data_IF_296685463771
#
_entry.id   IF_296685463771
#
_cell.length_a   1.000
_cell.length_b   1.000
_cell.length_c   1.000
_cell.angle_alpha   90.00
_cell.angle_beta   90.00
_cell.angle_gamma   90.00
#
_symmetry.space_group_name_H-M   'P 1'
#
loop_
_entity.id
_entity.type
_entity.pdbx_description
1 polymer ?
#
# COMPACT_ATOMS: atom_id res chain seq x y z
N UNK A 1 -12.21 62.40 23.69
CA UNK A 1 -12.63 61.31 24.26
C UNK A 1 -14.14 60.82 23.84
N UNK A 2 -13.58 59.74 23.60
CA UNK A 2 -14.98 58.61 23.28
C UNK A 2 -16.44 59.15 22.45
N UNK A 3 -16.64 58.86 21.66
CA UNK A 3 -16.75 57.29 20.72
C UNK A 3 -17.71 56.67 21.66
N UNK A 4 -19.58 57.09 20.22
CA UNK A 4 -20.35 56.03 20.03
C UNK A 4 -20.95 55.19 20.62
N UNK A 5 -22.58 54.55 21.07
CA UNK A 5 -22.97 54.05 19.49
C UNK A 5 -24.52 53.83 19.54
N UNK A 6 -25.15 53.66 18.40
CA UNK A 6 -26.26 53.68 17.70
C UNK A 6 -27.73 53.18 18.53
N UNK A 7 -28.59 53.38 17.73
CA UNK A 7 -29.98 53.26 17.36
C UNK A 7 -30.60 51.60 16.68
N UNK A 8 -31.83 51.70 17.31
CA UNK A 8 -33.32 50.70 16.54
C UNK A 8 -32.89 49.29 16.13
N UNK A 9 -33.37 48.74 16.43
CA UNK A 9 -34.86 48.30 15.18
C UNK A 9 -36.00 47.31 15.86
N UNK A 10 -36.72 47.36 15.00
CA UNK A 10 -38.02 46.82 14.79
C UNK A 10 -39.08 46.80 13.94
N UNK A 11 -39.17 46.18 12.62
CA UNK A 11 -39.85 45.62 11.99
C UNK A 11 -40.04 44.69 10.87
N UNK A 12 -41.01 43.46 10.24
CA UNK A 12 -40.25 42.20 10.12
C UNK A 12 -41.03 42.41 8.53
N UNK A 13 -40.79 41.58 7.70
CA UNK A 13 -41.52 40.71 6.82
C UNK A 13 -41.02 41.05 5.28
N UNK A 14 -40.30 39.51 4.51
CA UNK A 14 -40.96 38.91 3.77
C UNK A 14 -39.55 37.97 3.64
N UNK A 15 -40.48 36.63 3.29
CA UNK A 15 -39.33 36.07 3.18
C UNK A 15 -40.10 35.10 1.60
N UNK A 16 -38.66 35.29 1.09
CA UNK A 16 -38.50 34.44 -0.48
C UNK A 16 -37.83 33.50 -0.57
N UNK A 17 -37.63 32.44 0.04
CA UNK A 17 -36.67 31.16 -0.06
C UNK A 17 -36.94 30.32 -1.72
N UNK A 18 -35.88 31.11 -2.29
CA UNK A 18 -35.38 29.94 -3.47
C UNK A 18 -35.15 28.91 -2.30
N UNK A 19 -36.43 27.60 -3.39
CA UNK A 19 -35.62 26.29 -2.82
C UNK A 19 -34.85 25.94 -3.74
N UNK A 20 -33.48 26.38 -3.17
CA UNK A 20 -32.09 25.32 -3.98
C UNK A 20 -31.98 24.00 -3.54
N UNK A 21 -31.98 22.70 -4.08
CA UNK A 21 -32.32 21.28 -4.10
C UNK A 21 -31.42 21.40 -2.80
N UNK A 22 -31.73 21.51 -1.30
CA UNK A 22 -30.89 20.77 0.03
C UNK A 22 -30.78 18.96 -0.17
N UNK A 23 -30.16 18.90 -1.27
CA UNK A 23 -29.95 17.34 -1.67
C UNK A 23 -28.20 16.62 -2.02
N UNK A 24 -27.40 18.23 -2.33
CA UNK A 24 -25.85 18.35 -2.76
C UNK A 24 -25.27 18.62 -1.92
N UNK A 25 -25.72 18.96 -0.22
CA UNK A 25 -24.87 20.01 0.80
C UNK A 25 -24.06 18.43 1.71
N UNK A 26 -24.85 17.16 1.69
CA UNK A 26 -24.86 15.91 2.19
C UNK A 26 -23.23 15.46 2.34
N UNK A 27 -23.38 15.38 0.71
CA UNK A 27 -21.77 14.52 -0.33
C UNK A 27 -20.80 15.81 -0.03
N UNK A 28 -21.27 16.69 0.69
CA UNK A 28 -19.77 17.68 0.73
C UNK A 28 -18.93 17.67 1.69
N UNK A 29 -20.39 17.86 2.74
CA UNK A 29 -19.49 17.68 4.39
C UNK A 29 -19.05 16.30 4.59
N UNK A 30 -19.65 15.24 4.04
CA UNK A 30 -19.00 13.95 4.39
C UNK A 30 -17.58 13.54 3.43
N UNK A 31 -17.39 14.20 2.32
CA UNK A 31 -16.01 14.31 1.69
C UNK A 31 -14.95 15.28 2.31
N UNK A 32 -15.60 16.26 3.15
CA UNK A 32 -14.91 17.27 3.69
C UNK A 32 -14.18 16.95 5.29
N UNK A 33 -14.95 16.17 5.34
CA UNK A 33 -14.92 15.36 6.68
C UNK A 33 -13.95 14.40 6.96
N UNK A 34 -14.28 13.40 5.82
CA UNK A 34 -13.19 12.25 5.47
C UNK A 34 -12.06 13.07 5.46
N UNK A 35 -11.44 14.02 4.37
CA UNK A 35 -10.56 14.55 4.17
C UNK A 35 -10.00 15.16 5.23
N UNK A 36 -10.44 16.06 6.15
CA UNK A 36 -9.72 16.71 7.42
C UNK A 36 -9.17 15.25 8.10
N UNK A 37 -9.70 14.18 8.61
CA UNK A 37 -9.67 13.16 8.95
C UNK A 37 -8.02 12.01 8.26
N UNK A 38 -8.81 12.23 6.79
CA UNK A 38 -7.06 11.65 6.51
C UNK A 38 -5.85 13.17 6.42
N UNK A 39 -5.66 13.85 6.36
CA UNK A 39 -4.99 14.82 6.52
C UNK A 39 -4.40 14.55 8.38
N UNK A 40 -5.30 14.54 9.00
CA UNK A 40 -5.34 14.35 10.72
C UNK A 40 -4.10 13.35 10.71
N UNK A 41 -4.82 11.90 10.11
CA UNK A 41 -3.89 10.56 10.16
C UNK A 41 -2.79 10.79 9.64
N UNK A 42 -2.93 11.48 8.18
CA UNK A 42 -1.15 11.81 7.49
C UNK A 42 -0.63 12.88 8.28
N UNK A 43 -0.88 13.74 9.09
CA UNK A 43 -0.23 14.55 10.07
C UNK A 43 0.38 13.56 11.70
N UNK A 44 -0.48 13.16 12.05
CA UNK A 44 -0.10 11.59 12.92
C UNK A 44 0.90 10.85 12.39
N UNK A 45 0.41 10.54 11.50
CA UNK A 45 1.74 9.55 10.69
C UNK A 45 3.21 10.56 10.37
N UNK A 46 3.41 11.65 10.25
CA UNK A 46 4.46 12.63 9.82
C UNK A 46 4.95 13.25 11.18
N UNK A 47 4.41 12.92 12.31
CA UNK A 47 5.14 12.91 13.38
C UNK A 47 5.92 11.53 13.87
N UNK A 48 5.51 10.52 13.22
CA UNK A 48 6.21 9.15 13.66
C UNK A 48 7.66 9.16 12.96
N UNK A 49 7.89 10.21 11.98
CA UNK A 49 8.98 10.26 11.32
C UNK A 49 10.03 11.62 11.29
N UNK A 50 10.44 12.02 12.99
CA UNK A 50 10.69 13.22 12.83
C UNK A 50 11.69 13.56 12.17
N UNK A 51 12.02 14.77 11.03
CA UNK A 51 13.62 14.88 10.44
C UNK A 51 13.95 16.25 11.36
N UNK A 52 15.25 15.58 11.45
CA UNK A 52 16.03 15.97 12.15
C UNK A 52 16.98 16.92 11.73
N UNK A 53 16.74 18.33 11.73
CA UNK A 53 16.86 19.77 11.00
C UNK A 53 18.52 19.44 11.00
N UNK A 54 18.86 20.23 9.78
CA UNK A 54 20.28 20.42 9.11
C UNK A 54 21.26 20.94 10.61
N UNK A 55 22.29 20.81 10.31
CA UNK A 55 23.17 21.94 11.47
C UNK A 55 23.84 23.03 10.07
N UNK A 56 24.34 23.74 10.46
CA UNK A 56 24.36 25.25 9.72
C UNK A 56 25.64 24.54 8.58
N UNK A 57 26.75 23.83 8.41
CA UNK A 57 27.63 22.97 8.62
C UNK A 57 27.05 22.37 6.85
N UNK A 58 25.98 21.36 7.75
CA UNK A 58 25.50 20.76 6.57
C UNK A 58 24.30 21.53 5.30
N UNK A 59 23.89 22.56 5.85
CA UNK A 59 23.17 23.26 5.38
C UNK A 59 23.94 23.95 4.53
N UNK A 60 25.19 24.43 4.39
CA UNK A 60 26.08 24.76 3.30
C UNK A 60 26.89 23.80 2.54
N UNK A 61 26.69 22.44 3.26
CA UNK A 61 26.76 21.49 2.06
C UNK A 61 25.34 20.64 1.10
N UNK A 62 24.11 21.59 1.36
CA UNK A 62 23.25 21.04 0.69
C UNK A 62 23.50 20.97 -1.20
N UNK A 63 23.75 22.32 -1.64
CA UNK A 63 24.45 22.57 -2.43
C UNK A 63 25.04 21.95 -3.65
N UNK A 64 25.98 21.13 -2.96
CA UNK A 64 26.92 20.50 -3.45
C UNK A 64 26.10 18.61 -3.48
N UNK A 65 25.46 18.44 -1.78
CA UNK A 65 24.77 17.38 -2.70
C UNK A 65 23.90 17.18 -3.52
N UNK A 66 23.03 18.46 -3.66
CA UNK A 66 22.05 18.59 -4.39
C UNK A 66 22.71 18.05 -6.24
N UNK A 67 23.89 18.66 -6.53
CA UNK A 67 24.51 18.22 -7.65
C UNK A 67 24.29 16.92 -7.92
N UNK A 68 25.12 16.24 -7.07
CA UNK A 68 25.43 14.71 -6.33
C UNK A 68 24.16 13.95 -7.04
N UNK A 69 23.16 14.29 -6.16
CA UNK A 69 22.06 13.72 -6.32
C UNK A 69 21.02 13.78 -7.86
N UNK A 70 20.97 15.19 -8.35
CA UNK A 70 20.88 15.30 -9.95
C UNK A 70 21.64 14.65 -11.24
N UNK A 71 22.78 13.68 -10.50
CA UNK A 71 23.71 12.91 -11.47
C UNK A 71 22.98 11.36 -11.28
N UNK A 72 22.87 11.10 -9.67
CA UNK A 72 22.16 9.45 -9.64
C UNK A 72 20.74 9.56 -9.89
N UNK A 73 19.95 10.05 -9.60
CA UNK A 73 18.30 10.10 -10.05
C UNK A 73 18.07 11.60 -10.72
N UNK A 74 18.47 11.74 -12.25
CA UNK A 74 17.73 12.71 -13.14
C UNK A 74 16.30 12.73 -13.06
N UNK A 75 15.83 13.99 -13.41
CA UNK A 75 14.44 14.58 -13.74
C UNK A 75 13.42 12.86 -14.05
N UNK A 76 12.34 12.56 -13.70
CA UNK A 76 11.84 11.57 -14.37
C UNK A 76 12.58 10.06 -14.26
N UNK A 77 13.28 10.14 -13.30
CA UNK A 77 13.98 9.10 -13.45
C UNK A 77 12.94 7.55 -12.66
N UNK A 78 12.45 8.43 -11.78
CA UNK A 78 11.72 6.72 -11.00
C UNK A 78 10.51 6.64 -11.71
N UNK A 79 9.60 7.56 -12.82
CA UNK A 79 9.04 6.97 -13.93
C UNK A 79 9.63 6.11 -14.59
N UNK A 80 10.50 6.57 -15.26
CA UNK A 80 11.23 5.61 -16.33
C UNK A 80 11.35 4.31 -15.51
N UNK A 81 12.31 4.05 -14.34
CA UNK A 81 12.64 2.63 -13.92
C UNK A 81 11.57 2.44 -13.51
N UNK A 82 10.23 2.52 -13.06
CA UNK A 82 8.60 2.09 -12.98
C UNK A 82 8.14 1.39 -14.51
N UNK A 83 8.23 2.26 -15.05
CA UNK A 83 8.09 2.31 -16.44
C UNK A 83 8.75 0.57 -17.19
N UNK A 84 9.75 0.76 -17.03
CA UNK A 84 10.93 -0.93 -16.92
C UNK A 84 10.29 -1.89 -16.72
N UNK A 85 10.07 -1.83 -15.02
CA UNK A 85 9.66 -2.82 -14.17
C UNK A 85 8.01 -3.47 -14.27
N UNK A 86 7.65 -2.51 -14.80
CA UNK A 86 6.21 -2.95 -15.13
C UNK A 86 6.00 -3.54 -16.66
N UNK A 87 7.04 -3.11 -17.72
CA UNK A 87 7.10 -4.15 -18.89
C UNK A 87 8.18 -5.03 -19.03
N UNK A 88 8.99 -5.47 -18.07
CA UNK A 88 10.01 -6.57 -17.61
C UNK A 88 9.31 -7.41 -17.13
N UNK A 89 8.19 -7.10 -15.78
CA UNK A 89 8.08 -7.72 -14.74
C UNK A 89 6.62 -8.21 -14.66
N UNK A 90 5.60 -7.06 -14.61
CA UNK A 90 4.05 -6.93 -14.55
C UNK A 90 3.36 -7.45 -16.05
N UNK A 91 3.87 -7.23 -17.16
CA UNK A 91 3.60 -7.61 -18.55
C UNK A 91 3.65 -8.66 -18.94
N UNK A 92 4.65 -9.94 -18.92
CA UNK A 92 4.90 -11.41 -18.56
C UNK A 92 4.30 -12.20 -17.70
N UNK A 93 3.87 -11.64 -16.41
CA UNK A 93 3.40 -11.65 -15.69
C UNK A 93 1.72 -12.45 -16.13
N UNK A 94 1.16 -11.11 -16.83
CA UNK A 94 0.00 -10.67 -16.84
C UNK A 94 -0.53 -11.89 -18.25
N UNK A 95 0.75 -11.65 -19.26
CA UNK A 95 0.56 -12.77 -20.64
C UNK A 95 0.83 -14.53 -19.69
N UNK A 96 1.09 -14.55 -18.58
CA UNK A 96 1.30 -16.01 -17.98
C UNK A 96 -0.18 -16.28 -17.33
N UNK A 97 -0.54 -15.46 -16.31
CA UNK A 97 -1.32 -15.22 -15.43
C UNK A 97 -2.78 -15.14 -15.57
N UNK A 98 -3.63 -15.19 -16.83
CA UNK A 98 -4.61 -15.60 -16.57
C UNK A 98 -5.46 -15.21 -18.66
N UNK A 99 -6.84 -15.55 -18.06
CA UNK A 99 -7.81 -15.41 -19.51
C UNK A 99 -8.34 -14.46 -19.25
N UNK A 100 -8.21 -13.41 -20.46
CA UNK A 100 -8.65 -12.08 -19.89
C UNK A 100 -10.26 -12.16 -20.69
N UNK A 101 -10.47 -13.14 -21.31
CA UNK A 101 -11.83 -13.42 -21.63
C UNK A 101 -12.69 -13.93 -20.23
N UNK A 102 -12.14 -14.78 -19.14
CA UNK A 102 -12.82 -15.66 -18.57
C UNK A 102 -12.49 -14.08 -17.34
N UNK A 103 -11.93 -13.62 -17.20
CA UNK A 103 -11.56 -12.54 -16.70
C UNK A 103 -12.72 -11.32 -16.60
N UNK A 104 -13.25 -11.19 -17.74
CA UNK A 104 -14.62 -10.71 -18.06
C UNK A 104 -16.06 -10.92 -17.87
N UNK A 105 -16.05 -12.32 -18.07
CA UNK A 105 -17.18 -13.56 -17.85
C UNK A 105 -17.57 -13.50 -16.10
N UNK A 106 -16.45 -13.58 -15.31
CA UNK A 106 -16.26 -14.10 -13.94
C UNK A 106 -16.49 -12.38 -13.43
N UNK A 107 -16.34 -11.26 -14.11
CA UNK A 107 -16.99 -10.00 -13.25
C UNK A 107 -18.67 -9.86 -13.52
N UNK A 108 -19.27 -10.27 -14.53
CA UNK A 108 -20.52 -10.21 -15.41
C UNK A 108 -21.50 -11.51 -14.55
N UNK A 109 -20.94 -12.23 -13.96
CA UNK A 109 -21.36 -12.75 -13.00
C UNK A 109 -21.14 -13.47 -11.73
N UNK A 110 -20.45 -12.78 -11.47
CA UNK A 110 -19.93 -12.71 -9.84
C UNK A 110 -18.96 -14.08 -9.39
N UNK A 111 -18.43 -14.51 -10.09
CA UNK A 111 -17.38 -15.96 -9.57
C UNK A 111 -15.90 -15.54 -9.72
N UNK A 112 -15.04 -16.07 -9.48
CA UNK A 112 -13.90 -15.75 -9.54
C UNK A 112 -13.45 -16.65 -11.09
N UNK A 113 -12.20 -15.64 -11.63
CA UNK A 113 -11.73 -16.46 -13.04
C UNK A 113 -11.34 -18.07 -12.97
N UNK A 114 -10.28 -18.32 -11.81
CA UNK A 114 -9.51 -19.25 -11.63
C UNK A 114 -10.68 -20.61 -11.98
N UNK A 115 -12.24 -20.18 -11.03
CA UNK A 115 -13.18 -21.55 -11.15
C UNK A 115 -13.73 -21.38 -12.58
N UNK A 116 -13.89 -20.96 -13.83
CA UNK A 116 -14.30 -20.94 -14.91
C UNK A 116 -13.50 -21.53 -15.48
N UNK A 117 -13.88 -23.22 -15.78
CA UNK A 117 -13.39 -24.69 -16.70
C UNK A 117 -14.16 -24.21 -17.93
N UNK A 118 -13.49 -22.85 -18.60
CA UNK A 118 -14.06 -22.90 -20.07
C UNK A 118 -12.76 -22.85 -21.39
N UNK A 119 -13.24 -23.29 -22.30
CA UNK A 119 -11.60 -22.75 -23.57
C UNK A 119 -11.67 -21.53 -23.32
N UNK A 120 -10.51 -20.76 -24.42
CA UNK A 120 -10.54 -19.40 -24.54
C UNK A 120 -11.63 -18.84 -25.77
N UNK A 121 -11.67 -20.01 -26.23
CA UNK A 121 -12.57 -19.71 -27.67
C UNK A 121 -14.22 -19.55 -27.29
N UNK A 122 -14.58 -20.48 -26.12
CA UNK A 122 -15.98 -20.14 -25.59
C UNK A 122 -15.78 -19.32 -24.68
N UNK A 123 -15.25 -18.65 -23.80
CA UNK A 123 -14.92 -17.65 -22.85
C UNK A 123 -14.90 -16.31 -23.50
N UNK A 124 -14.18 -16.30 -24.60
CA UNK A 124 -14.10 -15.02 -25.52
C UNK A 124 -16.06 -15.02 -26.05
N UNK A 125 -16.45 -15.68 -26.81
CA UNK A 125 -17.48 -15.96 -27.14
C UNK A 125 -18.74 -15.40 -26.20
N UNK A 126 -18.21 -16.02 -24.71
CA UNK A 126 -19.46 -15.93 -23.99
C UNK A 126 -19.01 -14.29 -23.57
N UNK A 127 -18.10 -13.71 -22.93
CA UNK A 127 -17.47 -12.36 -23.17
C UNK A 127 -18.50 -11.28 -23.82
N UNK A 128 -18.25 -11.66 -25.14
CA UNK A 128 -18.60 -10.80 -26.06
C UNK A 128 -20.26 -11.19 -26.27
N UNK A 129 -20.86 -11.63 -25.57
CA UNK A 129 -22.46 -11.79 -24.86
C UNK A 129 -22.58 -10.38 -24.11
N UNK A 130 -21.51 -10.16 -23.17
CA UNK A 130 -21.65 -9.00 -22.04
C UNK A 130 -20.99 -7.83 -22.11
N UNK A 131 -19.95 -7.59 -23.40
CA UNK A 131 -19.57 -6.74 -23.32
C UNK A 131 -18.43 -6.93 -24.72
N UNK A 132 -19.15 -6.29 -26.08
CA UNK A 132 -18.82 -6.96 -27.25
C UNK A 132 -17.03 -6.26 -27.48
N UNK A 133 -16.77 -5.20 -26.94
CA UNK A 133 -15.35 -4.44 -26.83
C UNK A 133 -14.96 -4.75 -25.25
N UNK A 134 -14.72 -6.16 -25.02
CA UNK A 134 -14.31 -6.77 -23.96
C UNK A 134 -12.77 -6.34 -23.92
N UNK A 135 -12.29 -6.98 -25.01
CA UNK A 135 -10.57 -6.97 -25.60
C UNK A 135 -10.00 -5.38 -25.35
N UNK A 136 -10.93 -4.70 -25.88
CA UNK A 136 -10.62 -3.39 -26.18
C UNK A 136 -11.11 -2.77 -24.82
N UNK A 137 -11.81 -2.68 -23.98
CA UNK A 137 -11.77 -2.48 -22.67
C UNK A 137 -10.61 -2.31 -22.02
N UNK A 138 -10.49 -3.80 -22.02
CA UNK A 138 -9.42 -4.56 -20.63
C UNK A 138 -7.91 -4.09 -21.62
N UNK A 139 -7.75 -3.89 -22.62
CA UNK A 139 -6.08 -3.29 -22.69
C UNK A 139 -6.19 -1.68 -22.54
N UNK A 140 -7.35 -1.10 -23.02
CA UNK A 140 -7.34 0.25 -22.27
C UNK A 140 -7.28 0.46 -20.50
N UNK A 141 -7.97 -0.06 -19.92
CA UNK A 141 -7.97 -0.19 -18.53
C UNK A 141 -6.49 -0.53 -17.98
N UNK A 142 -6.20 -1.98 -18.72
CA UNK A 142 -4.65 -2.24 -18.65
C UNK A 142 -3.63 -0.88 -18.43
N UNK A 143 -3.74 -0.06 -19.86
CA UNK A 143 -2.87 0.74 -20.23
C UNK A 143 -2.96 2.11 -19.01
N UNK A 144 -3.92 2.16 -18.36
CA UNK A 144 -3.80 3.39 -17.88
C UNK A 144 -3.46 3.11 -16.17
N UNK A 145 -3.17 1.90 -15.63
CA UNK A 145 -2.54 1.88 -14.58
C UNK A 145 -0.81 2.13 -14.49
N UNK A 146 -0.18 1.64 -15.38
CA UNK A 146 1.33 1.74 -15.65
C UNK A 146 1.37 3.40 -15.83
N UNK A 147 0.92 4.23 -16.48
CA UNK A 147 0.71 5.33 -16.75
C UNK A 147 0.23 6.47 -15.14
N UNK A 148 -0.77 6.09 -14.65
CA UNK A 148 -0.62 6.85 -13.35
C UNK A 148 0.40 6.64 -12.01
N UNK A 149 0.81 4.73 -12.44
CA UNK A 149 1.85 5.11 -11.38
C UNK A 149 2.96 6.00 -11.72
N UNK A 150 3.46 5.97 -13.58
CA UNK A 150 4.56 6.50 -13.58
C UNK A 150 4.22 7.94 -13.04
N UNK A 151 2.90 8.40 -13.07
CA UNK A 151 2.82 10.01 -13.07
C UNK A 151 2.93 10.11 -11.08
N UNK A 152 2.23 9.01 -10.60
CA UNK A 152 2.63 9.66 -9.10
C UNK A 152 3.72 9.55 -8.55
N UNK A 153 5.04 8.50 -9.32
CA UNK A 153 6.61 8.60 -9.01
C UNK A 153 7.18 9.44 -9.33
N UNK A 154 6.52 10.32 -10.53
CA UNK A 154 7.40 11.54 -10.90
C UNK A 154 6.98 12.72 -10.13
N UNK A 155 5.65 12.72 -9.50
CA UNK A 155 5.66 13.37 -8.13
C UNK A 155 5.85 13.71 -6.69
N UNK A 156 6.48 12.28 -6.95
CA UNK A 156 7.33 11.64 -5.22
C UNK A 156 8.37 12.58 -5.46
N UNK A 157 9.00 12.14 -6.69
CA UNK A 157 11.01 12.36 -6.87
C UNK A 157 11.29 13.60 -6.46
N UNK A 158 10.65 14.52 -6.87
CA UNK A 158 11.70 16.07 -5.75
C UNK A 158 11.92 15.63 -4.39
N UNK A 159 10.44 15.25 -3.75
CA UNK A 159 10.84 15.02 -2.50
C UNK A 159 11.74 13.76 -2.02
N UNK A 160 11.72 12.77 -2.79
CA UNK A 160 12.73 11.95 -2.43
C UNK A 160 14.08 12.66 -3.08
N UNK A 161 14.65 13.25 -3.70
CA UNK A 161 15.40 14.03 -4.03
C UNK A 161 15.85 14.97 -3.06
N UNK A 162 15.31 15.57 -2.93
CA UNK A 162 15.65 16.68 -1.35
C UNK A 162 15.94 15.85 -0.13
N UNK A 163 15.36 14.59 0.35
CA UNK A 163 15.35 13.77 1.23
C UNK A 163 16.71 13.24 1.08
N UNK A 164 17.65 12.75 -0.08
CA UNK A 164 18.72 12.23 -0.38
C UNK A 164 19.80 13.00 -0.37
N UNK A 165 19.37 14.44 -0.98
CA UNK A 165 20.27 15.63 -0.79
C UNK A 165 20.41 15.87 0.78
N UNK A 166 19.69 15.85 1.88
CA UNK A 166 19.66 16.03 2.62
C UNK A 166 20.44 15.24 3.83
N UNK A 167 20.42 13.46 3.16
CA UNK A 167 21.03 12.66 3.92
C UNK A 167 22.25 12.87 3.31
N UNK A 168 22.85 13.10 2.36
CA UNK A 168 24.27 13.37 1.94
C UNK A 168 24.82 14.51 2.19
N UNK A 169 24.31 15.51 2.62
CA UNK A 169 25.13 16.77 3.32
C UNK A 169 24.73 16.31 4.70
N UNK A 170 24.28 15.63 5.27
CA UNK A 170 24.43 15.16 6.85
C UNK A 170 25.67 13.47 6.64
N UNK A 171 25.87 13.17 5.84
CA UNK A 171 26.77 12.07 6.10
C UNK A 171 28.42 12.36 5.61
N UNK A 172 28.73 13.15 4.74
CA UNK A 172 30.00 13.22 4.07
C UNK A 172 29.97 14.48 4.01
N UNK A 173 31.42 14.87 3.98
CA UNK A 173 31.92 15.85 4.16
C UNK A 173 31.89 17.02 2.85
N UNK A 174 32.22 18.00 3.32
CA UNK A 174 32.93 18.55 2.28
C UNK A 174 33.88 17.81 1.19
N UNK A 175 35.39 17.48 1.23
CA UNK A 175 35.79 16.78 0.62
C UNK A 175 35.56 15.75 0.21
N UNK A 176 34.44 14.83 0.81
CA UNK A 176 34.27 13.81 0.22
C UNK A 176 32.69 13.43 -1.14
N UNK A 177 31.89 15.17 -0.69
CA UNK A 177 31.48 15.30 -1.73
C UNK A 177 31.88 16.09 -3.07
N UNK A 178 33.59 16.31 -2.51
CA UNK A 178 33.75 16.79 -3.58
C UNK A 178 34.34 15.77 -4.51
N UNK A 179 34.81 14.59 -3.97
CA UNK A 179 35.65 13.62 -4.61
C UNK A 179 34.48 12.91 -5.13
N UNK A 180 33.22 12.59 -4.33
CA UNK A 180 32.20 12.00 -5.14
C UNK A 180 31.79 12.47 -6.39
N UNK A 181 31.66 14.03 -6.32
CA UNK A 181 31.00 14.99 -7.71
C UNK A 181 32.37 14.47 -8.35
N UNK A 182 33.47 14.91 -8.32
CA UNK A 182 34.99 14.01 -9.47
C UNK A 182 34.43 12.90 -10.25
N UNK A 183 34.33 11.99 -8.95
CA UNK A 183 33.67 10.75 -9.98
C UNK A 183 32.86 10.43 -11.02
N UNK A 184 31.75 11.01 -10.17
CA UNK A 184 30.43 10.96 -11.00
C UNK A 184 30.48 11.87 -12.03
N UNK A 185 31.38 13.08 -12.46
CA UNK A 185 31.78 13.64 -13.66
C UNK A 185 32.31 13.06 -14.40
N UNK A 186 33.15 11.96 -14.54
CA UNK A 186 33.36 10.72 -15.16
C UNK A 186 32.47 9.79 -16.50
N UNK A 187 32.14 9.52 -17.84
CA UNK A 187 31.64 8.51 -18.22
C UNK A 187 31.33 7.62 -17.88
N UNK A 188 31.64 6.93 -16.84
CA UNK A 188 31.81 5.48 -15.75
C UNK A 188 31.39 6.22 -14.44
N UNK A 189 31.87 7.08 -13.96
CA UNK A 189 30.84 7.61 -12.56
C UNK A 189 29.47 7.68 -12.53
N UNK A 190 28.90 8.37 -13.80
CA UNK A 190 27.80 9.20 -14.67
C UNK A 190 27.20 7.55 -14.68
N UNK A 191 27.46 7.12 -15.51
CA UNK A 191 26.76 5.50 -15.51
C UNK A 191 26.57 5.21 -14.64
N UNK A 192 27.60 4.79 -13.38
CA UNK A 192 27.47 4.10 -12.33
C UNK A 192 26.60 4.04 -11.28
N UNK A 193 26.10 5.77 -11.09
CA UNK A 193 25.76 6.32 -10.40
C UNK A 193 23.85 6.34 -10.80
N UNK A 194 23.78 6.36 -12.19
CA UNK A 194 22.29 6.40 -12.77
C UNK A 194 21.73 4.52 -12.45
N UNK A 195 22.83 3.65 -13.18
CA UNK A 195 22.57 2.38 -13.23
C UNK A 195 22.56 1.81 -11.59
N UNK A 196 23.42 2.05 -10.49
CA UNK A 196 23.07 1.67 -9.23
C UNK A 196 22.23 2.00 -8.21
N UNK A 197 21.67 2.72 -8.84
CA UNK A 197 20.13 3.25 -8.38
C UNK A 197 18.91 2.32 -8.76
N UNK A 198 19.01 2.03 -10.11
CA UNK A 198 17.86 1.09 -10.84
C UNK A 198 18.26 0.01 -10.52
N UNK A 199 19.26 -0.74 -10.53
CA UNK A 199 19.93 -2.18 -9.99
C UNK A 199 18.78 -2.86 -8.76
N UNK A 200 18.41 -2.35 -8.21
CA UNK A 200 17.61 -3.00 -7.18
C UNK A 200 16.34 -3.47 -8.00
N UNK A 201 15.93 -2.75 -8.76
CA UNK A 201 14.47 -3.18 -9.23
C UNK A 201 15.03 -4.40 -10.46
N UNK A 202 16.14 -5.18 -10.72
CA UNK A 202 16.52 -5.50 -11.88
C UNK A 202 15.46 -7.07 -11.58
N UNK A 203 14.79 -7.44 -12.60
CA UNK A 203 14.14 -8.73 -12.34
C UNK A 203 14.73 -9.86 -12.08
N UNK A 204 16.21 -9.81 -12.46
CA UNK A 204 17.20 -11.27 -11.26
C UNK A 204 17.18 -11.20 -10.43
N UNK A 205 17.16 -9.98 -9.82
CA UNK A 205 17.00 -10.04 -8.08
C UNK A 205 15.74 -10.22 -7.51
N UNK A 206 14.99 -9.79 -7.98
CA UNK A 206 13.54 -10.15 -7.86
C UNK A 206 13.62 -11.75 -8.02
N UNK A 207 13.99 -12.95 -9.28
CA UNK A 207 14.14 -13.46 -9.82
C UNK A 207 14.61 -15.01 -8.34
N UNK A 208 16.01 -14.01 -7.48
CA UNK A 208 16.68 -14.68 -6.48
C UNK A 208 16.04 -14.63 -5.35
N UNK A 209 15.04 -13.64 -5.33
CA UNK A 209 14.09 -13.67 -3.88
C UNK A 209 13.05 -14.74 -4.84
N UNK A 210 12.47 -14.93 -5.38
CA UNK A 210 11.56 -15.91 -5.44
C UNK A 210 11.99 -17.06 -5.24
N UNK A 211 13.47 -17.59 -5.48
CA UNK A 211 13.96 -18.55 -5.59
C UNK A 211 14.29 -19.25 -3.83
N UNK A 212 14.13 -18.31 -2.87
CA UNK A 212 14.23 -18.05 -1.61
C UNK A 212 12.87 -18.65 -1.29
N UNK A 213 11.83 -18.35 -1.97
CA UNK A 213 10.88 -18.37 -0.90
C UNK A 213 10.44 -19.43 -0.31
N UNK A 214 10.47 -20.82 -0.67
CA UNK A 214 10.36 -21.87 -0.47
C UNK A 214 11.57 -22.26 1.26
N UNK A 215 12.36 -21.63 1.19
CA UNK A 215 13.12 -22.06 2.36
C UNK A 215 12.55 -21.03 3.54
N UNK A 216 12.27 -19.77 3.44
CA UNK A 216 11.57 -18.33 3.65
C UNK A 216 10.12 -19.31 4.77
N UNK A 217 9.17 -20.06 3.86
CA UNK A 217 8.08 -20.51 4.38
C UNK A 217 8.45 -21.87 5.56
N UNK A 218 9.73 -22.76 4.97
CA UNK A 218 9.85 -23.58 5.85
C UNK A 218 10.34 -23.07 7.04
N UNK A 219 10.93 -22.03 7.38
CA UNK A 219 11.64 -21.07 8.42
C UNK A 219 10.31 -20.49 9.27
N UNK A 220 9.59 -19.83 8.56
CA UNK A 220 7.95 -19.47 9.01
C UNK A 220 7.16 -20.59 9.80
N UNK A 221 6.90 -21.59 9.11
CA UNK A 221 6.57 -23.23 9.71
C UNK A 221 7.49 -23.43 11.17
N UNK A 222 8.40 -23.00 11.12
CA UNK A 222 9.33 -23.39 12.36
C UNK A 222 9.33 -22.57 13.48
N UNK A 223 8.11 -21.34 13.05
CA UNK A 223 8.63 -19.84 14.19
C UNK A 223 7.41 -20.63 15.14
N UNK A 224 6.42 -21.35 15.35
CA UNK A 224 5.38 -21.81 16.12
C UNK A 224 5.73 -22.47 16.93
N UNK A 225 6.96 -23.34 16.75
CA UNK A 225 7.90 -23.95 17.61
C UNK A 225 8.39 -23.27 18.43
N UNK A 226 9.36 -22.40 17.87
CA UNK A 226 10.02 -21.26 18.39
C UNK A 226 9.60 -20.50 18.83
N UNK A 227 8.39 -19.95 19.39
CA UNK A 227 7.39 -19.13 19.87
C UNK A 227 7.30 -19.79 21.23
N UNK A 228 6.78 -21.20 21.05
CA UNK A 228 6.27 -22.61 21.80
C UNK A 228 7.62 -22.49 23.12
N UNK A 229 8.55 -22.42 22.55
CA UNK A 229 9.80 -22.47 23.05
C UNK A 229 10.38 -21.48 23.73
N UNK A 230 10.00 -20.40 23.54
CA UNK A 230 10.52 -19.46 23.98
C UNK A 230 9.47 -18.73 25.57
N UNK A 231 8.26 -19.18 24.87
CA UNK A 231 7.47 -19.18 26.24
C UNK A 231 7.10 -20.26 26.74
N UNK A 232 7.61 -21.26 27.02
CA UNK A 232 7.37 -22.43 28.28
C UNK A 232 7.20 -21.99 29.24
N UNK A 233 8.30 -20.85 29.59
CA UNK A 233 8.12 -20.53 31.48
C UNK A 233 7.43 -19.72 31.52
N UNK A 234 6.72 -19.00 30.61
CA UNK A 234 5.59 -18.09 31.05
C UNK A 234 4.10 -18.98 31.65
N UNK A 235 3.97 -18.09 32.47
CA UNK A 235 2.11 -18.70 32.90
C UNK A 235 1.29 -18.87 31.80
N UNK A 236 0.01 -19.64 31.66
CA UNK A 236 -0.71 -19.55 30.80
C UNK A 236 -1.20 -18.07 30.58
N UNK A 237 -1.60 -17.72 29.49
CA UNK A 237 -2.57 -16.76 28.65
C UNK A 237 -3.47 -16.93 29.62
N UNK A 238 -4.16 -15.75 30.48
CA UNK A 238 -5.21 -15.76 31.15
C UNK A 238 -6.33 -15.49 30.29
N UNK A 239 -7.33 -16.32 29.89
CA UNK A 239 -8.92 -15.65 29.48
C UNK A 239 -9.54 -14.68 30.10
N UNK A 240 -10.13 -13.82 29.52
CA UNK A 240 -10.97 -12.59 29.90
C UNK A 240 -11.84 -13.57 30.76
N UNK A 241 -12.28 -14.58 30.45
CA UNK A 241 -13.06 -15.67 32.00
C UNK A 241 -12.26 -16.29 32.85
N UNK A 242 -11.07 -16.03 32.91
CA UNK A 242 -10.18 -16.11 33.47
C UNK A 242 -9.91 -14.92 34.98
N UNK A 243 -10.57 -14.01 34.49
CA UNK A 243 -10.45 -13.14 35.44
C UNK A 243 -11.42 -12.65 36.53
N UNK A 244 -11.46 -12.20 37.78
CA UNK A 244 -11.96 -12.02 38.78
C UNK A 244 -13.41 -10.64 38.50
N UNK A 245 -14.48 -10.90 39.00
CA UNK A 245 -15.11 -9.40 38.98
C UNK A 245 -14.14 -7.70 39.12
N UNK A 246 -13.73 -8.01 39.98
CA UNK A 246 -12.91 -6.94 40.26
C UNK A 246 -11.98 -6.37 39.41
N UNK A 247 -10.86 -7.44 38.51
CA UNK A 247 -10.25 -7.38 37.75
C UNK A 247 -10.87 -7.14 35.86
N UNK A 248 -12.25 -7.59 35.93
CA UNK A 248 -13.10 -7.28 34.95
C UNK A 248 -13.62 -5.58 34.86
N UNK A 249 -14.03 -5.42 36.10
CA UNK A 249 -14.49 -3.61 36.49
C UNK A 249 -13.23 -2.86 35.73
N UNK A 250 -11.73 -3.50 36.08
CA UNK A 250 -10.73 -2.79 35.97
C UNK A 250 -10.63 -2.44 34.50
N UNK A 251 -10.90 -3.58 33.51
CA UNK A 251 -10.41 -3.69 32.04
C UNK A 251 -11.67 -2.86 31.64
N UNK A 252 -13.23 -3.36 32.02
CA UNK A 252 -14.11 -2.22 31.70
C UNK A 252 -13.92 -0.63 31.59
N UNK A 253 -13.15 -0.49 33.27
CA UNK A 253 -12.98 0.93 33.14
C UNK A 253 -11.70 1.73 32.64
N UNK A 254 -10.77 0.46 32.31
CA UNK A 254 -9.61 1.24 31.54
C UNK A 254 -9.97 1.52 29.78
N UNK A 255 -10.62 0.77 29.45
CA UNK A 255 -11.29 0.14 28.07
C UNK A 255 -11.90 1.33 27.79
N UNK A 256 -13.38 1.05 28.03
CA UNK A 256 -14.63 2.03 28.39
C UNK A 256 -15.24 1.12 27.16
N UNK A 257 -15.01 -0.09 26.92
CA UNK A 257 -16.09 -1.00 26.89
C UNK A 257 -16.95 -2.32 27.71
N UNK A 258 -18.31 -2.13 27.73
CA UNK A 258 -18.86 -3.12 28.35
C UNK A 258 -18.65 -4.26 28.20
N UNK A 259 -19.06 -5.04 29.61
CA UNK A 259 -18.84 -6.43 29.76
C UNK A 259 -19.69 -7.41 28.49
N UNK A 260 -20.76 -7.02 28.11
CA UNK A 260 -21.40 -7.82 26.99
C UNK A 260 -20.37 -7.58 25.48
N UNK A 261 -19.72 -6.21 25.42
CA UNK A 261 -19.12 -5.98 23.86
C UNK A 261 -17.76 -6.78 24.09
N UNK A 262 -17.36 -6.76 25.14
CA UNK A 262 -16.01 -7.36 25.36
C UNK A 262 -16.56 -9.22 25.10
N UNK A 263 -17.45 -9.61 25.40
CA UNK A 263 -17.84 -11.32 25.64
C UNK A 263 -18.17 -11.29 23.75
N UNK A 264 -18.81 -10.32 23.14
CA UNK A 264 -19.58 -10.18 21.40
C UNK A 264 -18.22 -10.39 20.58
N UNK A 265 -17.31 -9.71 20.99
CA UNK A 265 -15.83 -9.59 20.14
C UNK A 265 -14.80 -10.66 20.45
N UNK A 266 -15.12 -11.39 21.73
CA UNK A 266 -14.59 -12.93 21.57
C UNK A 266 -15.35 -14.18 21.18
N UNK A 267 -16.49 -14.10 20.47
CA UNK A 267 -17.04 -14.52 20.21
C UNK A 267 -16.63 -14.95 18.39
N UNK A 268 -16.00 -16.02 18.05
CA UNK A 268 -15.55 -15.98 16.51
C UNK A 268 -16.50 -15.21 16.22
N UNK A 269 -16.27 -13.90 15.41
CA UNK A 269 -17.36 -13.29 14.51
C UNK A 269 -16.64 -14.01 13.23
N UNK A 270 -17.48 -14.31 11.65
CA UNK A 270 -17.26 -14.41 10.49
C UNK A 270 -15.84 -14.07 9.87
N UNK A 271 -15.14 -13.87 11.06
CA UNK A 271 -13.75 -13.43 10.53
C UNK A 271 -13.01 -14.22 10.27
N UNK A 272 -13.35 -15.27 11.47
CA UNK A 272 -12.42 -16.67 12.20
C UNK A 272 -12.66 -17.66 11.07
N UNK A 273 -13.27 -17.58 10.20
CA UNK A 273 -13.20 -18.61 8.61
C UNK A 273 -12.04 -18.45 7.82
N UNK A 274 -11.75 -16.98 7.79
CA UNK A 274 -10.73 -17.07 6.63
C UNK A 274 -9.18 -16.86 7.31
N UNK A 275 -9.23 -17.83 8.50
CA UNK A 275 -7.33 -17.54 8.94
C UNK A 275 -7.24 -18.94 9.12
N UNK A 276 -7.75 -20.12 8.72
CA UNK A 276 -7.53 -21.39 7.99
C UNK A 276 -6.98 -21.83 6.75
N UNK A 277 -6.08 -20.83 6.64
CA UNK A 277 -5.05 -21.32 4.83
C UNK A 277 -4.89 -22.60 5.12
N UNK A 278 -3.85 -23.18 6.43
CA UNK A 278 -2.91 -23.92 6.36
C UNK A 278 -3.79 -25.28 6.04
N UNK A 279 -5.20 -25.55 6.82
CA UNK A 279 -6.17 -26.68 6.94
C UNK A 279 -6.98 -26.90 5.48
N UNK A 280 -7.17 -25.17 5.17
CA UNK A 280 -7.29 -25.42 3.40
C UNK A 280 -6.37 -26.03 2.56
N UNK A 281 -5.22 -25.57 2.55
CA UNK A 281 -4.04 -26.10 1.34
C UNK A 281 -3.37 -27.12 2.20
N UNK A 282 -4.09 -27.53 3.03
CA UNK A 282 -4.06 -29.37 3.38
C UNK A 282 -4.64 -29.76 2.84
N UNK A 283 -6.24 -29.82 2.83
CA UNK A 283 -7.01 -30.18 2.15
C UNK A 283 -6.76 -30.64 0.63
N UNK A 284 -6.55 -28.93 -0.14
CA UNK A 284 -6.51 -28.92 -1.50
C UNK A 284 -5.12 -29.99 -1.56
N UNK A 285 -4.27 -30.33 -1.43
CA UNK A 285 -3.24 -31.27 -1.28
C UNK A 285 -3.57 -32.24 -1.32
N UNK A 286 -4.70 -32.98 -0.45
CA UNK A 286 -5.13 -34.58 -0.72
C UNK A 286 -6.23 -34.46 -1.26
N UNK A 287 -6.91 -33.52 -2.01
CA UNK A 287 -7.94 -34.10 -2.99
C UNK A 287 -7.08 -33.83 -4.49
N UNK A 288 -5.95 -33.69 -4.72
CA UNK A 288 -4.89 -33.94 -5.44
C UNK A 288 -4.23 -34.83 -5.68
N UNK A 289 -3.92 -35.56 -5.05
CA UNK A 289 -3.10 -36.78 -4.45
C UNK A 289 -4.49 -37.98 -4.42
N UNK A 290 -5.56 -37.97 -4.12
CA UNK A 290 -6.55 -39.12 -5.01
C UNK A 290 -6.65 -39.50 -6.31
N UNK A 291 -6.67 -38.19 -7.00
CA UNK A 291 -7.10 -37.84 -8.42
C UNK A 291 -5.74 -38.21 -9.45
N UNK A 292 -4.30 -38.83 -8.47
CA UNK A 292 -3.47 -39.59 -9.38
C UNK A 292 -3.40 -40.82 -8.97
N UNK A 293 -3.89 -41.74 -8.16
CA UNK A 293 -4.27 -42.87 -8.32
C UNK A 293 -4.90 -43.64 -9.45
N UNK A 294 -4.36 -44.80 -10.06
CA UNK A 294 -4.82 -45.22 -10.98
C UNK A 294 -5.44 -46.23 -10.62
N UNK A 295 -6.69 -46.31 -10.63
CA UNK A 295 -7.64 -48.02 -10.12
C UNK A 295 -6.96 -48.86 -11.18
N UNK A 296 -5.58 -49.42 -10.65
CA UNK A 296 -5.78 -51.47 -11.15
C UNK A 296 -4.99 -51.47 -12.46
#
# INVERSE_FOLDING_TARGET
MSIKRTLFAATAGFALAMAAPALAQDDTDDLAASKAELEQVMGALGTLFPKEPLTPEQEARLPAAQRIVALMIPEGTMGDIMGKMIDDIVRPMMQFGGSQAKSTLARNIGVSPFEIDLSEEDSAALASLFDPAWAERQEREFAVFPEMMRQMLTLMEPGLRKALAEAYAMRFTDSELADIAAFFGTETGAKYARESFAMASDPRMMGASMEALPAMMEAMGDIEAQVAAATADLPPVRSYDDLSPAERERVIAATGFTDAEIRAALTPGEWAEDENWAEEAAAEETEFEELIEPEG
#
